data_IF_295324110987
#
_entry.id   IF_295324110987
#
_cell.length_a   1.000
_cell.length_b   1.000
_cell.length_c   1.000
_cell.angle_alpha   90.00
_cell.angle_beta   90.00
_cell.angle_gamma   90.00
#
_symmetry.space_group_name_H-M   'P 1'
#
loop_
_entity.id
_entity.type
_entity.pdbx_description
1 polymer ?
#
# COMPACT_ATOMS: atom_id res chain seq x y z
N UNK A 1 0.17 -18.41 2.65
CA UNK A 1 1.10 -17.82 1.60
C UNK A 1 1.95 -16.65 2.22
N UNK A 2 3.36 -16.29 1.72
CA UNK A 2 3.86 -14.99 1.88
C UNK A 2 3.46 -13.74 1.60
N UNK A 3 4.25 -13.02 2.61
CA UNK A 3 3.33 -11.66 2.18
C UNK A 3 3.96 -10.88 1.26
N UNK A 4 5.09 -11.58 0.39
CA UNK A 4 5.45 -11.47 -1.23
C UNK A 4 4.62 -11.93 -2.25
N UNK A 5 3.93 -13.23 -1.97
CA UNK A 5 2.63 -13.24 -2.89
C UNK A 5 1.58 -12.88 -2.98
N UNK A 6 1.17 -12.26 -1.39
CA UNK A 6 0.17 -11.74 -1.52
C UNK A 6 0.46 -10.58 -2.38
N UNK A 7 1.49 -9.60 -1.93
CA UNK A 7 1.91 -8.59 -2.79
C UNK A 7 1.74 -8.42 -4.48
N UNK A 8 2.52 -9.23 -4.61
CA UNK A 8 2.72 -9.62 -6.42
C UNK A 8 1.26 -10.16 -6.81
N UNK A 9 0.64 -11.29 -5.98
CA UNK A 9 -1.01 -11.59 -6.75
C UNK A 9 -1.64 -9.69 -6.83
N UNK A 10 -1.50 -9.37 -5.44
CA UNK A 10 -2.60 -7.33 -5.83
C UNK A 10 -1.78 -6.72 -7.12
N UNK A 11 -0.66 -6.91 -6.74
CA UNK A 11 0.15 -5.70 -8.04
C UNK A 11 -0.40 -6.51 -9.58
N UNK A 12 -0.55 -7.81 -9.44
CA UNK A 12 -1.08 -8.59 -10.40
C UNK A 12 -2.35 -8.05 -11.53
N UNK A 13 -3.22 -8.10 -10.57
CA UNK A 13 -4.57 -7.12 -10.26
C UNK A 13 -4.52 -6.22 -10.94
N UNK A 14 -3.67 -5.26 -10.45
CA UNK A 14 -4.08 -3.87 -11.10
C UNK A 14 -4.10 -3.53 -12.19
N UNK A 15 -4.88 -3.14 -12.53
CA UNK A 15 -5.70 -2.36 -13.99
C UNK A 15 -4.72 -1.99 -14.55
N UNK A 16 -3.93 -1.68 -15.99
CA UNK A 16 -3.30 -1.45 -16.61
C UNK A 16 -3.35 -0.11 -17.70
N UNK A 17 -5.26 -0.17 -17.54
CA UNK A 17 -5.48 0.94 -18.29
C UNK A 17 -5.59 2.13 -16.95
N UNK A 18 -5.23 3.25 -17.70
CA UNK A 18 -5.94 4.33 -16.76
C UNK A 18 -7.51 5.08 -16.56
N UNK A 19 -8.03 4.82 -15.48
CA UNK A 19 -9.14 5.13 -14.95
C UNK A 19 -10.11 6.16 -16.09
N UNK A 20 -11.18 5.64 -16.22
CA UNK A 20 -11.76 6.79 -17.29
C UNK A 20 -13.09 7.40 -16.36
N UNK A 21 -13.64 6.82 -15.11
CA UNK A 21 -14.52 6.80 -14.52
C UNK A 21 -13.89 7.05 -13.20
N UNK A 22 -14.90 7.81 -12.40
CA UNK A 22 -14.53 8.05 -10.57
C UNK A 22 -14.76 6.13 -10.26
N UNK A 23 -15.68 5.47 -10.32
CA UNK A 23 -15.67 3.98 -10.36
C UNK A 23 -14.74 3.27 -10.65
N UNK A 24 -14.40 3.93 -11.71
CA UNK A 24 -12.79 2.85 -12.29
C UNK A 24 -11.51 3.34 -10.95
N UNK A 25 -11.62 4.98 -10.82
CA UNK A 25 -10.34 5.19 -9.92
C UNK A 25 -10.58 4.94 -8.41
N UNK A 26 -12.25 4.37 -8.06
CA UNK A 26 -11.90 3.66 -6.48
C UNK A 26 -11.52 2.23 -6.80
N UNK A 27 -11.70 1.39 -8.19
CA UNK A 27 -11.44 0.28 -7.94
C UNK A 27 -10.19 0.41 -8.17
N UNK A 28 -9.34 0.93 -9.04
CA UNK A 28 -8.12 1.13 -8.78
C UNK A 28 -7.13 1.54 -7.85
N UNK A 29 -7.79 2.04 -6.78
CA UNK A 29 -7.33 2.83 -5.37
C UNK A 29 -7.60 1.91 -4.50
N UNK A 30 -8.58 0.91 -4.35
CA UNK A 30 -8.79 -0.40 -3.89
C UNK A 30 -7.38 -1.51 -3.76
N UNK A 31 -6.97 -1.60 -5.20
CA UNK A 31 -5.85 -2.40 -5.39
C UNK A 31 -4.41 -1.91 -4.99
N UNK A 32 -4.65 -0.44 -5.34
CA UNK A 32 -2.89 -0.04 -5.05
C UNK A 32 -2.91 0.26 -3.85
N UNK A 33 -3.94 0.61 -2.92
CA UNK A 33 -3.96 0.56 -1.70
C UNK A 33 -3.85 -0.39 -0.68
N UNK A 34 -4.16 -2.00 -1.28
CA UNK A 34 -4.25 -2.72 -0.59
C UNK A 34 -2.32 -3.26 -0.60
N UNK A 35 -1.80 -3.47 -2.01
CA UNK A 35 -0.28 -3.48 -2.61
C UNK A 35 0.24 -2.31 -1.52
N UNK A 36 0.16 -1.18 -1.15
CA UNK A 36 0.89 -0.73 -0.57
C UNK A 36 0.86 -0.98 1.01
N UNK A 37 -0.04 -1.51 1.81
CA UNK A 37 -0.34 -2.09 3.07
C UNK A 37 0.59 -3.76 3.13
N UNK A 38 0.67 -4.35 2.08
CA UNK A 38 1.26 -5.73 1.85
C UNK A 38 2.68 -5.21 2.00
N UNK A 39 3.02 -4.07 1.11
CA UNK A 39 4.81 -3.64 1.18
C UNK A 39 5.26 -2.71 2.43
N UNK A 40 3.84 -2.55 2.79
CA UNK A 40 4.29 -2.14 4.91
C UNK A 40 5.15 -3.93 5.99
N UNK A 41 3.81 -4.60 5.66
CA UNK A 41 4.10 -5.44 6.23
C UNK A 41 5.09 -6.37 5.79
N UNK A 42 5.36 -6.43 4.58
CA UNK A 42 7.23 -7.17 3.91
C UNK A 42 8.02 -6.82 4.62
N UNK A 43 8.07 -5.08 4.36
CA UNK A 43 9.20 -4.17 5.23
C UNK A 43 9.10 -4.37 6.67
N UNK A 44 8.36 -4.51 7.34
CA UNK A 44 8.52 -4.52 8.66
C UNK A 44 9.13 -5.94 8.82
N UNK A 45 8.92 -7.20 8.15
CA UNK A 45 9.16 -8.55 8.28
C UNK A 45 10.70 -8.47 8.21
N UNK A 46 11.53 -7.76 6.63
CA UNK A 46 12.32 -7.70 6.42
C UNK A 46 13.55 -6.68 7.67
N UNK A 47 12.94 -5.43 8.11
CA UNK A 47 13.30 -5.11 9.04
C UNK A 47 13.50 -5.95 10.72
N UNK A 48 12.47 -6.30 10.54
CA UNK A 48 12.73 -6.94 11.71
C UNK A 48 14.22 -8.55 11.60
N UNK A 49 14.04 -9.16 10.30
CA UNK A 49 15.48 -9.81 10.27
C UNK A 49 16.93 -9.21 10.02
N UNK A 50 16.63 -8.28 9.27
CA UNK A 50 17.90 -6.98 9.29
C UNK A 50 18.60 -6.61 10.74
N UNK A 51 17.74 -6.30 11.85
CA UNK A 51 18.18 -6.29 13.49
C UNK A 51 19.47 -6.96 13.74
N UNK A 52 19.23 -8.16 13.42
CA UNK A 52 20.75 -9.10 13.64
C UNK A 52 21.54 -9.31 12.37
N UNK A 53 21.43 -8.67 11.06
CA UNK A 53 22.17 -9.38 10.09
C UNK A 53 22.90 -8.31 9.63
N UNK A 54 22.19 -6.57 9.60
CA UNK A 54 22.80 -5.05 9.11
C UNK A 54 23.70 -4.41 9.84
N UNK A 55 24.27 -3.89 9.99
CA UNK A 55 24.42 -2.60 10.36
C UNK A 55 23.40 -1.44 10.61
N UNK A 56 23.73 -0.86 11.61
CA UNK A 56 22.86 0.43 12.22
C UNK A 56 21.88 1.38 11.16
N UNK A 57 23.13 1.61 10.02
CA UNK A 57 22.91 2.79 8.72
C UNK A 57 21.82 1.74 8.19
N UNK A 58 22.10 0.58 7.60
CA UNK A 58 21.06 -0.28 7.07
C UNK A 58 19.47 -0.30 7.71
N UNK A 59 19.73 -1.04 9.05
CA UNK A 59 18.52 -1.17 10.10
C UNK A 59 17.66 0.59 9.70
N UNK A 60 18.52 1.77 10.06
CA UNK A 60 17.79 2.94 10.05
C UNK A 60 17.35 3.26 8.50
N UNK A 61 17.71 2.82 7.55
CA UNK A 61 16.69 3.05 6.04
C UNK A 61 16.09 2.19 6.40
N UNK A 62 15.52 1.04 6.42
CA UNK A 62 14.51 0.02 6.18
C UNK A 62 13.27 0.89 7.18
N UNK A 63 13.81 0.74 8.68
CA UNK A 63 12.31 2.14 9.13
C UNK A 63 11.80 3.15 8.61
N UNK A 64 13.00 3.99 7.99
CA UNK A 64 12.26 4.86 7.04
C UNK A 64 11.47 4.20 6.14
N UNK A 65 11.84 3.06 5.49
CA UNK A 65 11.49 2.96 3.70
C UNK A 65 9.94 2.39 4.53
N UNK A 66 9.51 1.66 5.63
CA UNK A 66 8.73 1.14 6.79
C UNK A 66 7.92 1.96 6.40
N UNK A 67 8.37 3.10 7.25
CA UNK A 67 7.07 4.19 7.57
C UNK A 67 6.67 5.23 6.36
N UNK A 68 7.49 5.13 5.28
CA UNK A 68 7.04 5.60 4.30
C UNK A 68 6.37 4.68 3.36
N UNK A 69 6.14 3.80 3.65
CA UNK A 69 5.13 2.33 3.02
C UNK A 69 3.37 3.09 3.85
N UNK A 70 4.12 2.66 5.01
CA UNK A 70 2.58 2.89 5.82
C UNK A 70 1.82 4.35 5.88
N UNK A 71 2.57 5.40 5.69
CA UNK A 71 2.48 6.65 5.11
C UNK A 71 2.00 6.89 3.42
N UNK A 72 2.06 6.08 2.68
CA UNK A 72 1.45 5.83 1.49
C UNK A 72 0.29 5.27 2.01
N UNK A 73 0.13 4.04 2.43
CA UNK A 73 -1.03 3.15 2.40
C UNK A 73 -2.19 4.43 3.02
N UNK A 74 -2.14 5.38 4.33
CA UNK A 74 -2.99 5.95 4.80
C UNK A 74 -3.14 7.27 3.74
N UNK A 75 -2.15 7.80 3.22
CA UNK A 75 -2.68 8.63 1.92
C UNK A 75 -3.64 7.71 0.53
N UNK A 76 -3.34 6.87 0.65
CA UNK A 76 -4.19 6.29 -0.44
C UNK A 76 -5.43 5.75 0.01
N UNK A 77 -5.80 5.59 1.22
CA UNK A 77 -7.17 5.54 2.20
C UNK A 77 -8.06 6.55 2.44
N UNK A 78 -7.03 7.59 2.75
CA UNK A 78 -7.98 9.43 2.42
C UNK A 78 -8.52 9.32 1.03
N UNK A 79 -7.55 9.43 -0.26
CA UNK A 79 -7.95 9.61 -1.55
C UNK A 79 -8.80 8.27 -2.31
N UNK A 80 -9.21 7.02 -1.81
CA UNK A 80 -10.13 5.94 -1.84
C UNK A 80 -11.35 6.58 -1.47
N UNK A 81 -11.33 7.32 0.05
CA UNK A 81 -12.39 7.60 0.60
C UNK A 81 -13.19 9.07 -0.26
N UNK A 82 -12.44 9.59 -0.37
CA UNK A 82 -12.79 10.98 -1.30
C UNK A 82 -12.96 10.55 -2.87
N UNK A 83 -12.73 9.63 -3.22
CA UNK A 83 -12.91 9.19 -4.90
C UNK A 83 -14.12 8.37 -4.62
N UNK A 84 -14.35 8.53 -3.58
CA UNK A 84 -15.97 6.81 -3.57
C UNK A 84 -16.67 7.26 -2.49
N UNK A 85 -16.96 8.68 -2.39
CA UNK A 85 -17.82 9.45 -1.30
C UNK A 85 -19.05 7.94 -0.83
N UNK A 86 -19.60 8.37 0.46
CA UNK A 86 -20.98 7.34 0.94
C UNK A 86 -21.86 7.89 0.17
N UNK A 87 -22.55 7.38 -0.52
CA UNK A 87 -23.71 7.52 -1.14
C UNK A 87 -25.04 8.61 -0.77
N UNK A 88 -25.22 9.49 0.35
CA UNK A 88 -25.87 9.58 1.44
C UNK A 88 -25.36 11.18 2.18
N UNK A 89 -25.34 12.28 1.00
CA UNK A 89 -25.44 13.80 1.37
C UNK A 89 -26.56 14.43 0.40
N UNK A 90 -27.54 14.03 0.07
CA UNK A 90 -28.46 15.15 -0.79
C UNK A 90 -28.67 15.54 0.54
N UNK A 91 -28.27 17.07 1.08
CA UNK A 91 -29.20 18.21 1.24
C UNK A 91 -29.27 19.36 0.45
#
# INVERSE_FOLDING_TARGET
MSDLDDLVRELSDVPRALPKSERELGELLVHIKSAAGLWADLLYDVRQSAEHLAGPHATAALEIAFRRAEESYVELEIAHGAACPPSGRQD
#
